data_IF_708374650856
#
_entry.id   IF_708374650856
#
_cell.length_a   1.000
_cell.length_b   1.000
_cell.length_c   1.000
_cell.angle_alpha   90.00
_cell.angle_beta   90.00
_cell.angle_gamma   90.00
#
_symmetry.space_group_name_H-M   'P 1'
#
loop_
_entity.id
_entity.type
_entity.pdbx_description
1 polymer ?
#
# COMPACT_ATOMS: atom_id res chain seq x y z
N UNK A 1 6.05 -1.28 13.39
CA UNK A 1 6.49 -0.09 13.91
C UNK A 1 5.92 -0.66 15.51
N UNK A 2 7.33 -0.58 16.34
CA UNK A 2 7.11 -0.48 17.78
C UNK A 2 7.24 1.07 17.95
N UNK A 3 6.22 1.58 18.31
CA UNK A 3 5.87 2.78 19.21
C UNK A 3 6.20 2.96 20.14
N UNK A 4 7.26 1.99 21.57
CA UNK A 4 7.79 1.69 21.81
C UNK A 4 9.26 2.40 22.14
N UNK A 5 9.70 2.41 20.40
CA UNK A 5 10.91 3.17 19.83
C UNK A 5 10.49 4.65 20.22
N UNK A 6 9.72 4.84 19.76
CA UNK A 6 8.67 6.58 19.72
C UNK A 6 9.06 7.48 21.19
N UNK A 7 9.12 6.45 22.30
CA UNK A 7 8.49 6.75 23.69
C UNK A 7 9.77 7.35 23.80
N UNK A 8 11.01 6.89 23.08
CA UNK A 8 12.52 7.53 23.35
C UNK A 8 12.85 9.21 23.04
N UNK A 9 12.41 10.17 24.07
CA UNK A 9 12.65 11.35 23.21
C UNK A 9 13.41 11.83 21.77
N UNK A 10 15.22 10.88 22.61
CA UNK A 10 15.80 11.05 21.69
C UNK A 10 15.72 10.41 20.21
N UNK A 11 15.23 9.40 19.95
CA UNK A 11 15.06 8.47 19.05
C UNK A 11 13.92 9.50 18.42
N UNK A 12 12.98 9.85 18.66
CA UNK A 12 12.07 10.58 18.36
C UNK A 12 12.33 12.41 17.78
N UNK A 13 13.38 13.11 18.78
CA UNK A 13 13.90 13.84 18.01
C UNK A 13 14.87 14.02 16.28
N UNK A 14 15.22 12.52 16.52
CA UNK A 14 15.81 12.51 15.25
C UNK A 14 14.66 11.82 14.11
N UNK A 15 14.03 11.04 14.40
CA UNK A 15 13.24 10.31 13.15
C UNK A 15 11.83 10.99 12.62
N UNK A 16 11.31 12.06 13.59
CA UNK A 16 10.24 12.86 13.35
C UNK A 16 10.31 13.69 12.63
N UNK A 17 11.30 14.46 12.15
CA UNK A 17 11.69 15.43 10.68
C UNK A 17 11.38 14.49 9.62
N UNK A 18 11.68 13.63 9.64
CA UNK A 18 12.00 12.98 8.26
C UNK A 18 10.45 12.26 8.28
N UNK A 19 9.61 11.83 9.17
CA UNK A 19 8.30 11.26 9.02
C UNK A 19 7.23 12.44 8.74
N UNK A 20 7.63 13.43 9.28
CA UNK A 20 6.41 14.84 8.92
C UNK A 20 7.23 15.14 7.58
N UNK A 21 8.36 15.41 6.92
CA UNK A 21 8.57 15.66 5.77
C UNK A 21 8.09 14.28 4.34
N UNK A 22 7.55 13.58 4.77
CA UNK A 22 7.03 11.89 3.85
C UNK A 22 5.57 12.32 3.91
N UNK A 23 4.91 12.76 5.05
CA UNK A 23 3.83 13.08 5.18
C UNK A 23 3.08 14.02 4.38
N UNK A 24 4.31 15.66 4.44
CA UNK A 24 3.93 16.64 3.66
C UNK A 24 4.24 16.45 1.93
N UNK A 25 5.31 15.41 1.64
CA UNK A 25 5.55 14.95 -0.07
C UNK A 25 4.02 14.25 -0.14
N UNK A 26 3.85 13.18 0.53
CA UNK A 26 2.22 12.50 0.12
C UNK A 26 1.23 13.90 0.20
N UNK A 27 0.61 14.48 1.02
CA UNK A 27 0.06 15.06 1.08
C UNK A 27 -0.12 16.21 -0.36
N UNK A 28 1.32 16.67 -0.49
CA UNK A 28 1.79 17.25 -1.97
C UNK A 28 1.37 17.01 -3.28
N UNK A 29 1.81 15.53 -3.31
CA UNK A 29 1.17 14.62 -4.08
C UNK A 29 -0.11 14.40 -4.43
N UNK A 30 -1.26 13.83 -3.77
CA UNK A 30 -2.21 14.06 -3.23
C UNK A 30 -2.96 15.52 -3.89
N UNK A 31 -2.10 16.48 -3.58
CA UNK A 31 -3.46 17.52 -3.86
C UNK A 31 -2.85 17.88 -5.60
N UNK A 32 -1.69 17.80 -6.02
CA UNK A 32 -1.39 17.81 -7.56
C UNK A 32 -1.60 17.04 -8.43
N UNK A 33 -2.68 15.86 -7.87
CA UNK A 33 -2.73 14.68 -8.90
C UNK A 33 -4.83 14.69 -8.24
N UNK A 34 -5.36 15.16 -7.93
CA UNK A 34 -6.48 15.04 -7.05
C UNK A 34 -7.83 15.26 -8.43
N UNK A 35 -7.30 15.65 -9.69
CA UNK A 35 -8.08 15.85 -10.95
C UNK A 35 -7.61 15.45 -11.80
N UNK A 36 -6.60 14.85 -12.01
CA UNK A 36 -5.67 14.20 -13.06
C UNK A 36 -6.35 12.91 -13.50
N UNK A 37 -6.61 12.45 -14.66
CA UNK A 37 -6.77 11.33 -15.38
C UNK A 37 -5.42 10.54 -14.88
N UNK A 38 -5.50 8.99 -14.92
CA UNK A 38 -4.95 7.77 -14.66
C UNK A 38 -3.88 7.44 -16.11
N UNK A 39 -2.48 7.16 -16.15
CA UNK A 39 -2.21 7.17 -16.55
C UNK A 39 -1.60 5.59 -16.42
N UNK A 40 -2.19 4.27 -17.25
CA UNK A 40 -2.50 3.02 -16.99
C UNK A 40 -1.08 2.70 -17.43
N UNK A 41 -0.52 2.01 -16.10
CA UNK A 41 0.43 1.05 -16.65
C UNK A 41 0.50 -0.57 -17.42
N UNK A 42 1.40 -0.87 -18.04
CA UNK A 42 1.03 -2.47 -19.13
C UNK A 42 1.52 -3.08 -17.87
N UNK A 43 0.82 -3.66 -16.84
CA UNK A 43 1.16 -4.73 -15.94
C UNK A 43 -0.22 -5.23 -15.30
N UNK A 44 -0.15 -6.56 -14.78
CA UNK A 44 -1.36 -6.84 -13.86
C UNK A 44 -0.84 -6.09 -12.25
N UNK A 45 -1.61 -6.01 -11.89
CA UNK A 45 -1.31 -5.32 -10.39
C UNK A 45 -2.70 -5.94 -9.59
N UNK A 46 -1.75 -6.35 -7.87
CA UNK A 46 -2.39 -7.32 -7.13
C UNK A 46 -2.71 -5.52 -6.11
N UNK A 47 -4.00 -5.38 -5.13
CA UNK A 47 -4.11 -4.60 -4.62
C UNK A 47 -4.33 -4.86 -3.22
N UNK A 48 -3.88 -4.89 -2.15
CA UNK A 48 -4.36 -4.97 -1.07
C UNK A 48 -4.52 -4.23 0.23
N UNK A 49 -5.76 -4.01 0.56
CA UNK A 49 -6.06 -3.15 1.69
C UNK A 49 -6.48 -3.99 3.19
N UNK A 50 -6.00 -3.21 4.05
CA UNK A 50 -6.34 -4.07 5.48
C UNK A 50 -8.58 -4.04 5.32
N UNK A 51 -8.46 -4.50 6.28
CA UNK A 51 -10.32 -4.57 6.66
C UNK A 51 -10.58 -4.00 7.88
N UNK A 52 -9.41 -3.33 8.67
CA UNK A 52 -9.52 -1.94 9.74
C UNK A 52 -8.98 -0.87 9.35
N UNK A 53 -8.27 -0.75 8.15
CA UNK A 53 -7.70 0.15 7.54
C UNK A 53 -8.60 1.55 7.24
N UNK A 54 -8.52 2.54 7.64
CA UNK A 54 -9.14 3.76 7.53
C UNK A 54 -8.87 4.88 6.68
N UNK A 55 -7.48 4.44 5.99
CA UNK A 55 -6.82 4.97 5.53
C UNK A 55 -6.58 4.62 4.02
N UNK A 56 -6.84 3.03 3.85
CA UNK A 56 -6.75 2.75 2.58
C UNK A 56 -7.56 1.54 2.04
N UNK A 57 -9.09 2.28 2.45
CA UNK A 57 -10.06 1.19 2.55
C UNK A 57 -10.51 0.41 0.90
N UNK A 58 -11.04 -0.57 1.28
CA UNK A 58 -11.61 -1.31 0.36
C UNK A 58 -11.97 -0.27 -1.30
N UNK A 59 -13.11 0.70 -0.69
CA UNK A 59 -13.54 1.39 -1.84
C UNK A 59 -12.47 2.33 -2.61
N UNK A 60 -11.50 2.89 -2.19
CA UNK A 60 -10.05 2.54 -2.42
C UNK A 60 -9.16 2.17 -3.39
N UNK A 61 -9.37 1.00 -2.80
CA UNK A 61 -8.90 -0.30 -3.97
C UNK A 61 -9.47 -0.28 -5.09
N UNK A 62 -10.52 -0.13 -5.10
CA UNK A 62 -11.53 -0.81 -6.51
C UNK A 62 -10.90 0.55 -7.75
N UNK A 63 -11.02 1.76 -7.42
CA UNK A 63 -10.32 2.83 -8.43
C UNK A 63 -8.97 2.25 -9.09
N UNK A 64 -8.15 1.53 -8.18
CA UNK A 64 -6.64 1.08 -8.93
C UNK A 64 -6.81 0.20 -10.59
N UNK A 65 -8.12 -0.29 -11.16
CA UNK A 65 -8.62 -0.86 -12.00
C UNK A 65 -8.17 0.33 -13.03
N UNK A 66 -8.16 1.37 -13.53
CA UNK A 66 -7.92 2.48 -13.91
C UNK A 66 -6.78 3.40 -14.16
N UNK A 67 -6.04 2.24 -13.76
CA UNK A 67 -4.27 2.60 -13.50
C UNK A 67 -3.41 1.27 -14.36
N UNK A 68 -4.27 0.37 -15.02
CA UNK A 68 -3.55 -0.92 -15.53
C UNK A 68 -3.87 -1.43 -16.56
N UNK A 69 -3.57 -1.63 -17.76
CA UNK A 69 -3.69 -2.01 -19.09
C UNK A 69 -4.23 -4.17 -18.52
N UNK A 70 -3.43 -4.38 -17.37
CA UNK A 70 -3.97 -5.91 -17.11
C UNK A 70 -4.83 -6.36 -16.16
N UNK A 71 -4.57 -7.86 -15.66
CA UNK A 71 -5.45 -7.75 -14.73
C UNK A 71 -5.36 -7.14 -13.46
N UNK A 72 -6.12 -6.59 -12.77
CA UNK A 72 -6.39 -6.15 -11.47
C UNK A 72 -7.31 -6.94 -10.23
N UNK A 73 -6.52 -7.36 -9.45
CA UNK A 73 -7.37 -8.10 -8.27
C UNK A 73 -6.69 -7.14 -6.92
N UNK A 74 -8.26 -7.04 -6.50
CA UNK A 74 -7.94 -6.43 -4.90
C UNK A 74 -8.78 -7.23 -4.15
N UNK A 75 -7.86 -7.67 -3.11
CA UNK A 75 -7.64 -8.09 -1.83
C UNK A 75 -7.71 -7.34 -0.76
N UNK A 76 -8.90 -8.12 0.42
CA UNK A 76 -9.04 -7.41 1.61
C UNK A 76 -8.47 -8.24 2.24
N UNK A 77 -7.30 -7.45 3.63
CA UNK A 77 -6.75 -8.98 4.75
C UNK A 77 -6.86 -8.36 6.00
N UNK A 78 -7.27 -9.31 6.59
CA UNK A 78 -7.72 -8.88 8.01
C UNK A 78 -6.62 -8.15 9.00
N UNK A 79 -6.88 -6.61 9.49
CA UNK A 79 -5.93 -5.46 9.92
C UNK A 79 -5.90 -4.36 9.96
N UNK A 80 -5.16 -3.48 10.33
CA UNK A 80 -4.89 -2.06 10.20
C UNK A 80 -3.60 -1.86 9.33
N UNK A 81 -3.54 -0.52 8.95
CA UNK A 81 -2.69 0.42 8.03
C UNK A 81 -1.45 -0.70 8.31
N UNK A 82 -1.04 -1.83 9.52
CA UNK A 82 0.06 -1.93 9.34
C UNK A 82 0.15 -3.81 9.39
N UNK A 83 -1.32 -3.88 8.63
CA UNK A 83 -1.30 -5.44 8.03
C UNK A 83 0.02 -6.44 7.73
N UNK A 84 0.81 -5.34 7.00
CA UNK A 84 1.92 -5.80 5.56
C UNK A 84 2.79 -6.64 6.93
N UNK A 85 3.26 -5.55 8.06
CA UNK A 85 4.21 -5.91 9.24
C UNK A 85 3.88 -7.13 10.34
N UNK A 86 2.48 -7.41 10.43
CA UNK A 86 1.67 -8.75 11.28
C UNK A 86 1.33 -9.63 10.59
N UNK A 87 1.18 -9.79 9.16
CA UNK A 87 0.70 -10.74 8.28
C UNK A 87 2.29 -11.12 7.14
N UNK A 88 3.65 -10.69 7.54
CA UNK A 88 4.46 -10.54 6.32
C UNK A 88 4.64 -12.14 5.97
N UNK A 89 4.34 -13.29 6.46
CA UNK A 89 4.58 -15.22 6.35
C UNK A 89 3.87 -15.01 4.86
N UNK A 90 2.35 -14.83 5.50
CA UNK A 90 1.35 -14.75 4.63
C UNK A 90 1.23 -14.52 2.96
N UNK A 91 1.13 -12.55 3.63
CA UNK A 91 2.17 -12.10 1.99
C UNK A 91 2.78 -12.44 1.20
N UNK A 92 4.02 -13.02 1.59
CA UNK A 92 4.93 -12.72 1.17
C UNK A 92 4.63 -14.93 0.26
N UNK A 93 4.10 -15.34 0.75
CA UNK A 93 3.22 -16.82 0.35
C UNK A 93 2.57 -16.25 -0.69
N UNK A 94 1.63 -15.22 -0.62
CA UNK A 94 0.43 -14.90 -1.74
C UNK A 94 1.08 -14.50 -2.99
N UNK A 95 2.42 -13.62 -2.35
CA UNK A 95 3.48 -12.91 -3.34
C UNK A 95 4.41 -13.80 -4.32
N UNK A 96 4.34 -15.12 -3.88
CA UNK A 96 5.57 -16.20 -4.42
C UNK A 96 4.71 -16.48 -5.33
N UNK A 97 3.80 -17.11 -4.94
CA UNK A 97 2.32 -18.05 -5.64
C UNK A 97 2.05 -17.10 -7.11
N UNK A 98 1.46 -16.13 -6.85
CA UNK A 98 1.15 -14.90 -8.20
C UNK A 98 2.43 -14.77 -9.05
N UNK A 99 3.63 -14.41 -8.22
CA UNK A 99 4.67 -13.98 -9.42
C UNK A 99 5.17 -15.44 -9.85
N UNK A 100 5.53 -16.67 -8.98
CA UNK A 100 5.72 -18.35 -9.82
C UNK A 100 4.40 -18.89 -10.53
N UNK A 101 3.36 -18.10 -10.96
CA UNK A 101 2.61 -18.60 -11.83
C UNK A 101 2.87 -17.54 -12.96
N UNK A 102 4.14 -17.25 -13.75
CA UNK A 102 4.39 -16.65 -14.59
C UNK A 102 3.30 -16.59 -16.07
N UNK A 103 3.39 -15.39 -16.68
CA UNK A 103 2.42 -15.01 -17.72
C UNK A 103 2.09 -16.16 -18.75
N UNK A 104 1.41 -17.04 -18.84
CA UNK A 104 0.83 -17.43 -19.68
C UNK A 104 0.56 -19.48 -19.25
N UNK A 105 -0.61 -20.12 -19.76
CA UNK A 105 -1.13 -21.24 -19.82
C UNK A 105 -2.70 -20.89 -19.50
N UNK A 106 -3.21 -20.15 -20.69
CA UNK A 106 -5.06 -20.02 -20.59
C UNK A 106 -5.27 -19.74 -21.98
#
# INVERSE_FOLDING_TARGET
MDFEVLAAPEIRELVMPGLRHDVAFYDGYVQAHLDRAPVPAVADLLVLSGTEDITATAARAEPWRDHSTGVVECLEVSGDQLFVDKRAAELTGLLTERLGAGPGEA
#
